data_IF_382856064805
#
_entry.id   IF_382856064805
#
_cell.length_a   1.000
_cell.length_b   1.000
_cell.length_c   1.000
_cell.angle_alpha   90.00
_cell.angle_beta   90.00
_cell.angle_gamma   90.00
#
_symmetry.space_group_name_H-M   'P 1'
#
loop_
_entity.id
_entity.type
_entity.pdbx_description
1 polymer ?
#
# COMPACT_ATOMS: atom_id res chain seq x y z
N UNK A 1 -4.49 12.90 -2.90
CA UNK A 1 -5.87 13.07 -1.83
C UNK A 1 -6.70 13.91 -2.29
N UNK A 2 -7.79 13.08 -2.54
CA UNK A 2 -8.90 13.68 -3.29
C UNK A 2 -10.00 14.52 -2.17
N UNK A 3 -9.86 15.92 -2.15
CA UNK A 3 -10.05 16.83 -1.40
C UNK A 3 -11.86 16.57 -1.18
N UNK A 4 -12.29 16.52 -2.38
CA UNK A 4 -13.94 16.13 -1.65
C UNK A 4 -14.08 14.96 -1.32
N UNK A 5 -13.60 14.05 -0.50
CA UNK A 5 -13.61 12.74 0.00
C UNK A 5 -13.76 13.47 1.39
N UNK A 6 -12.28 13.74 1.86
CA UNK A 6 -11.94 14.51 2.90
C UNK A 6 -13.33 14.96 3.35
N UNK A 7 -13.43 16.13 2.85
CA UNK A 7 -14.86 17.42 2.85
C UNK A 7 -16.11 15.99 3.76
N UNK A 8 -16.56 15.47 2.58
CA UNK A 8 -17.86 15.10 3.24
C UNK A 8 -17.37 13.70 3.99
N UNK A 9 -16.62 13.28 4.54
CA UNK A 9 -16.25 12.20 5.89
C UNK A 9 -16.08 13.09 6.63
N UNK A 10 -15.52 14.40 7.03
CA UNK A 10 -15.44 15.41 7.99
C UNK A 10 -16.74 15.87 8.70
N UNK A 11 -17.83 15.95 7.11
CA UNK A 11 -18.84 16.22 7.62
C UNK A 11 -19.47 15.18 8.33
N UNK A 12 -19.90 13.96 8.07
CA UNK A 12 -20.29 12.39 8.23
C UNK A 12 -20.18 12.53 9.76
N UNK A 13 -18.49 12.73 10.24
CA UNK A 13 -18.62 12.59 11.58
C UNK A 13 -18.33 13.82 12.36
N UNK A 14 -18.98 14.95 12.29
CA UNK A 14 -19.57 16.04 12.71
C UNK A 14 -20.78 15.52 12.96
N UNK A 15 -21.64 15.25 11.68
CA UNK A 15 -22.86 14.75 12.34
C UNK A 15 -23.38 13.33 13.01
N UNK A 16 -22.04 12.85 12.77
CA UNK A 16 -21.87 11.43 13.97
C UNK A 16 -22.20 11.94 15.43
N UNK A 17 -20.40 12.82 15.42
CA UNK A 17 -20.50 13.60 16.98
C UNK A 17 -21.72 14.22 17.25
N UNK A 18 -22.86 14.86 16.51
CA UNK A 18 -23.87 15.47 17.12
C UNK A 18 -25.21 14.56 17.12
N UNK A 19 -24.82 13.04 17.26
CA UNK A 19 -26.07 12.31 17.58
C UNK A 19 -26.91 11.92 16.36
N UNK A 20 -27.17 12.88 15.39
CA UNK A 20 -27.79 12.70 14.13
C UNK A 20 -27.67 11.45 13.26
N UNK A 21 -28.73 11.09 12.50
CA UNK A 21 -28.70 10.07 12.38
C UNK A 21 -28.05 9.64 10.50
N UNK A 22 -27.61 8.52 9.96
CA UNK A 22 -27.03 8.17 9.20
C UNK A 22 -27.95 8.91 7.58
N UNK A 23 -29.19 8.68 7.99
CA UNK A 23 -30.18 9.69 6.90
C UNK A 23 -30.02 10.83 6.87
N UNK A 24 -30.20 11.50 8.19
CA UNK A 24 -30.13 12.54 8.60
C UNK A 24 -29.01 13.64 7.54
N UNK A 25 -27.75 13.05 7.81
CA UNK A 25 -26.13 13.38 7.14
C UNK A 25 -26.39 13.32 6.25
N UNK A 26 -26.84 12.30 5.35
CA UNK A 26 -26.80 11.86 4.00
C UNK A 26 -27.53 13.20 3.27
N UNK A 27 -28.66 13.56 4.06
CA UNK A 27 -29.77 14.67 3.76
C UNK A 27 -29.49 15.97 3.55
N UNK A 28 -28.14 15.83 5.10
CA UNK A 28 -27.38 17.24 4.93
C UNK A 28 -26.69 17.74 3.56
N UNK A 29 -25.85 16.27 3.72
CA UNK A 29 -24.52 16.66 2.25
C UNK A 29 -25.10 16.83 1.24
N UNK A 30 -26.59 16.00 0.59
CA UNK A 30 -27.15 16.71 -0.22
C UNK A 30 -27.66 17.77 -0.36
N UNK A 31 -28.22 18.18 0.58
CA UNK A 31 -28.33 19.78 0.32
C UNK A 31 -27.18 20.58 0.56
N UNK A 32 -26.04 20.45 1.25
CA UNK A 32 -25.17 21.08 1.28
C UNK A 32 -24.26 21.01 -0.42
N UNK A 33 -23.98 20.00 -1.14
CA UNK A 33 -23.00 19.69 -1.58
C UNK A 33 -23.99 19.10 -3.87
N UNK A 34 -25.15 19.41 -3.12
CA UNK A 34 -25.55 18.47 -4.41
C UNK A 34 -25.84 17.53 -5.46
N UNK A 35 -24.55 17.24 -6.54
CA UNK A 35 -24.32 16.23 -7.45
C UNK A 35 -22.89 15.54 -6.78
N UNK A 36 -22.30 16.85 -6.18
CA UNK A 36 -20.92 16.51 -5.66
C UNK A 36 -21.35 15.58 -4.71
N UNK A 37 -22.44 15.30 -3.65
CA UNK A 37 -22.46 14.50 -2.44
C UNK A 37 -22.40 13.05 -2.04
N UNK A 38 -21.71 11.98 -1.58
CA UNK A 38 -21.65 10.96 -1.77
C UNK A 38 -22.69 10.16 -1.91
N UNK A 39 -22.76 8.93 -2.33
CA UNK A 39 -24.50 7.90 -2.34
C UNK A 39 -24.77 7.74 -1.07
N UNK A 40 -25.97 7.34 -0.54
CA UNK A 40 -26.82 6.85 0.95
C UNK A 40 -25.92 6.13 1.11
N UNK A 41 -25.44 5.03 0.28
CA UNK A 41 -24.55 3.63 0.84
C UNK A 41 -23.51 4.01 0.99
N UNK A 42 -22.17 4.84 1.03
CA UNK A 42 -21.70 5.53 1.09
C UNK A 42 -21.47 6.30 2.87
N UNK A 43 -22.13 6.72 2.63
CA UNK A 43 -23.02 7.38 4.08
C UNK A 43 -23.03 6.41 5.31
N UNK A 44 -23.74 5.71 5.06
CA UNK A 44 -23.95 4.56 5.74
C UNK A 44 -22.67 3.47 6.45
N UNK A 45 -21.83 3.41 4.86
CA UNK A 45 -20.73 2.37 5.59
C UNK A 45 -20.03 3.26 6.57
N UNK A 46 -19.82 4.50 6.56
CA UNK A 46 -19.05 5.68 7.20
C UNK A 46 -19.51 5.61 8.28
N UNK A 47 -21.16 5.26 8.76
CA UNK A 47 -21.59 5.74 10.24
C UNK A 47 -21.60 4.12 10.81
N UNK A 48 -21.26 2.97 10.07
CA UNK A 48 -20.65 1.70 10.30
C UNK A 48 -19.06 2.11 11.23
N UNK A 49 -18.36 2.85 10.63
CA UNK A 49 -16.65 2.54 10.74
C UNK A 49 -16.49 3.35 11.90
N UNK A 50 -17.70 4.57 12.11
CA UNK A 50 -17.56 5.58 12.86
C UNK A 50 -17.97 4.63 14.73
N UNK A 51 -19.16 3.85 14.37
CA UNK A 51 -19.91 2.94 15.26
C UNK A 51 -18.51 1.93 15.94
N UNK A 52 -17.81 1.78 14.85
CA UNK A 52 -16.50 0.56 15.15
C UNK A 52 -15.13 1.05 15.83
N UNK A 53 -15.61 2.80 16.07
CA UNK A 53 -14.38 3.66 16.83
C UNK A 53 -13.08 3.87 15.48
N UNK A 54 -13.90 3.76 14.34
CA UNK A 54 -12.85 4.31 13.10
C UNK A 54 -12.67 5.71 12.86
N UNK A 55 -11.77 6.37 13.35
CA UNK A 55 -12.40 7.89 12.83
C UNK A 55 -11.34 8.65 12.46
N UNK A 56 -10.35 7.79 11.43
CA UNK A 56 -9.80 8.32 10.55
C UNK A 56 -10.63 8.57 9.41
N UNK A 57 -10.50 9.47 8.68
CA UNK A 57 -10.99 10.30 7.60
C UNK A 57 -9.81 9.66 6.48
N UNK A 58 -8.95 9.60 6.32
CA UNK A 58 -8.01 9.24 5.32
C UNK A 58 -7.96 7.96 4.69
N UNK A 59 -8.34 7.46 3.35
CA UNK A 59 -8.30 6.37 2.85
C UNK A 59 -6.87 5.50 3.51
N UNK A 60 -6.63 4.20 4.30
CA UNK A 60 -6.20 3.43 4.62
C UNK A 60 -5.35 2.92 3.01
N UNK A 61 -3.91 2.69 3.60
CA UNK A 61 -3.37 2.50 2.46
C UNK A 61 -4.19 1.04 1.34
N UNK A 62 -4.24 1.64 0.42
CA UNK A 62 -4.70 -0.02 -0.61
C UNK A 62 -3.94 -0.88 -0.02
N UNK A 63 -3.95 -1.97 0.41
CA UNK A 63 -3.58 -3.09 0.39
C UNK A 63 -3.86 -3.86 -1.00
N UNK A 64 -2.73 -3.28 -1.75
CA UNK A 64 -2.51 -3.64 -3.27
C UNK A 64 -2.06 -4.96 -3.24
N UNK A 65 -2.27 -5.90 -4.61
CA UNK A 65 -1.56 -6.89 -4.74
C UNK A 65 -0.80 -7.45 -3.74
N UNK A 66 -1.13 -8.68 -2.68
CA UNK A 66 0.12 -8.98 -1.92
C UNK A 66 1.05 -9.73 -2.41
N UNK A 67 2.38 -9.20 -1.35
CA UNK A 67 3.65 -9.35 -2.40
C UNK A 67 4.13 -10.92 -2.33
N UNK A 68 4.04 -11.39 -3.60
CA UNK A 68 4.68 -12.91 -4.17
C UNK A 68 5.32 -13.07 -3.04
N UNK A 69 4.97 -14.77 -2.53
CA UNK A 69 6.14 -15.53 -1.59
C UNK A 69 7.37 -15.53 -2.54
N UNK A 70 7.61 -15.42 -3.90
CA UNK A 70 8.79 -15.20 -4.53
C UNK A 70 9.73 -14.54 -4.58
N UNK A 71 8.72 -13.28 -3.46
CA UNK A 71 10.09 -12.00 -3.19
C UNK A 71 10.98 -12.21 -2.51
N UNK A 72 10.61 -13.29 -1.50
CA UNK A 72 11.41 -13.15 -0.15
C UNK A 72 12.86 -13.93 -0.61
N UNK A 73 12.21 -15.34 -1.12
CA UNK A 73 13.25 -16.13 -2.05
C UNK A 73 13.88 -15.77 -2.70
N UNK A 74 13.38 -14.32 -3.33
CA UNK A 74 14.55 -14.61 -4.60
C UNK A 74 15.94 -13.02 -3.50
N UNK A 75 15.10 -12.48 -2.65
CA UNK A 75 16.49 -11.51 -1.74
C UNK A 75 17.37 -12.23 -0.65
N UNK A 76 16.66 -13.92 -0.27
CA UNK A 76 17.73 -14.73 0.10
C UNK A 76 18.50 -15.34 -0.67
N UNK A 77 18.13 -15.21 -1.66
CA UNK A 77 19.21 -16.11 -2.92
C UNK A 77 20.20 -15.27 -3.23
N UNK A 78 19.52 -13.50 -3.07
CA UNK A 78 21.16 -12.33 -3.35
C UNK A 78 21.87 -12.46 -2.08
N UNK A 79 21.09 -12.22 -1.06
CA UNK A 79 22.21 -12.05 -0.13
C UNK A 79 23.03 -13.34 0.48
N UNK A 80 22.52 -14.87 0.40
CA UNK A 80 22.94 -15.90 -0.04
C UNK A 80 24.50 -15.73 -0.99
N UNK A 81 24.18 -15.27 -2.00
CA UNK A 81 25.11 -15.30 -3.16
C UNK A 81 25.11 -13.98 -3.83
N UNK A 82 25.88 -13.07 -3.77
CA UNK A 82 25.49 -12.13 -3.70
C UNK A 82 26.32 -11.35 -5.38
N UNK A 83 26.84 -12.40 -6.07
CA UNK A 83 27.70 -12.70 -7.09
C UNK A 83 26.81 -13.41 -8.29
N UNK A 84 25.68 -13.75 -8.08
CA UNK A 84 25.01 -14.48 -8.79
C UNK A 84 23.92 -12.95 -9.93
N UNK A 85 24.13 -13.44 -10.95
CA UNK A 85 23.30 -12.75 -12.01
C UNK A 85 21.61 -12.94 -11.69
N UNK A 86 20.77 -11.83 -12.34
CA UNK A 86 19.73 -12.01 -12.48
C UNK A 86 19.28 -12.87 -12.98
N UNK A 87 19.74 -13.17 -14.16
CA UNK A 87 19.43 -14.63 -14.64
C UNK A 87 19.33 -15.92 -13.52
N UNK A 88 20.61 -16.12 -13.23
CA UNK A 88 20.82 -17.61 -12.16
C UNK A 88 19.58 -17.41 -10.88
N UNK A 89 19.53 -16.19 -10.36
CA UNK A 89 18.41 -15.95 -9.10
C UNK A 89 16.85 -16.15 -9.84
N UNK A 90 16.71 -15.81 -10.80
CA UNK A 90 15.57 -16.31 -11.97
C UNK A 90 15.55 -17.74 -11.96
N UNK A 91 16.43 -18.45 -12.53
CA UNK A 91 16.22 -19.38 -12.57
C UNK A 91 16.22 -20.61 -10.93
N UNK A 92 16.67 -20.39 -10.53
CA UNK A 92 16.99 -20.97 -9.19
C UNK A 92 15.50 -20.62 -8.37
N UNK A 93 15.17 -19.49 -8.34
CA UNK A 93 13.37 -19.32 -7.73
C UNK A 93 12.29 -19.19 -8.27
N UNK A 94 12.68 -19.80 -10.00
CA UNK A 94 11.39 -20.14 -10.69
C UNK A 94 10.82 -18.77 -11.06
N UNK A 95 11.00 -17.48 -11.01
CA UNK A 95 10.72 -16.40 -10.96
C UNK A 95 11.06 -15.50 -12.46
N UNK A 96 9.88 -15.30 -13.09
CA UNK A 96 10.53 -14.13 -14.42
C UNK A 96 11.89 -13.50 -13.93
N UNK A 97 12.65 -12.91 -14.88
CA UNK A 97 13.82 -12.19 -15.28
C UNK A 97 13.44 -10.73 -15.26
N UNK A 98 11.96 -10.11 -14.82
CA UNK A 98 11.59 -8.95 -14.93
C UNK A 98 11.40 -8.86 -13.80
N UNK A 99 10.24 -9.64 -13.21
CA UNK A 99 10.09 -9.77 -11.39
C UNK A 99 10.93 -9.88 -10.53
N UNK A 100 12.38 -10.87 -10.82
CA UNK A 100 13.62 -10.64 -10.07
C UNK A 100 13.89 -9.03 -10.12
N UNK A 101 14.42 -8.51 -11.18
CA UNK A 101 14.98 -6.73 -11.66
C UNK A 101 14.32 -5.83 -10.81
N UNK A 102 13.00 -6.09 -10.90
CA UNK A 102 11.99 -4.89 -9.68
C UNK A 102 11.73 -5.65 -8.22
N UNK A 103 11.77 -6.82 -8.05
CA UNK A 103 12.28 -7.19 -6.62
C UNK A 103 13.55 -6.24 -5.81
N UNK A 104 14.95 -6.61 -7.01
CA UNK A 104 15.80 -6.46 -6.78
C UNK A 104 16.04 -4.59 -6.07
N UNK A 105 15.68 -3.97 -7.30
CA UNK A 105 15.09 -2.85 -6.79
C UNK A 105 14.69 -1.88 -6.16
N UNK A 106 13.07 -2.75 -5.94
CA UNK A 106 12.46 -2.08 -4.73
C UNK A 106 12.81 -2.32 -3.56
N UNK A 107 13.79 -3.52 -3.27
CA UNK A 107 14.39 -3.82 -1.64
C UNK A 107 15.95 -3.06 -1.73
N UNK A 108 16.27 -1.75 -3.01
CA UNK A 108 17.64 -1.56 -2.72
C UNK A 108 19.18 -2.20 -2.97
N UNK A 109 18.61 -3.40 -3.34
CA UNK A 109 19.82 -4.25 -3.76
C UNK A 109 20.57 -3.40 -5.09
N UNK A 110 21.61 -3.09 -5.02
CA UNK A 110 22.77 -2.56 -6.33
C UNK A 110 23.86 -3.77 -6.56
N UNK A 111 23.73 -3.63 -7.88
CA UNK A 111 25.18 -4.26 -8.00
C UNK A 111 26.67 -3.22 -7.71
N UNK A 112 27.32 -4.16 -7.31
CA UNK A 112 28.73 -3.15 -6.73
C UNK A 112 30.09 -3.80 -7.12
N UNK A 113 30.84 -3.35 -8.07
CA UNK A 113 32.25 -4.04 -8.24
C UNK A 113 32.32 -4.28 -6.92
N UNK A 114 33.24 -5.69 -7.16
CA UNK A 114 34.07 -6.62 -5.80
C UNK A 114 35.25 -5.78 -5.25
N UNK A 115 35.58 -5.47 -4.22
CA UNK A 115 36.78 -5.24 -3.82
C UNK A 115 38.29 -5.83 -4.45
N UNK A 116 38.86 -5.06 -4.88
CA UNK A 116 39.82 -6.05 -6.00
C UNK A 116 41.29 -5.98 -4.72
N UNK A 117 41.79 -7.27 -4.57
CA UNK A 117 43.14 -7.32 -3.40
C UNK A 117 43.85 -7.19 -4.46
N UNK A 118 45.46 -7.04 -3.79
CA UNK A 118 46.35 -7.28 -4.90
C UNK A 118 47.08 -8.37 -4.85
N UNK A 119 47.03 -9.32 -3.99
CA UNK A 119 47.31 -10.87 -3.69
C UNK A 119 46.12 -11.99 -3.02
N UNK A 120 46.60 -13.00 -3.44
CA UNK A 120 45.27 -13.85 -2.39
C UNK A 120 46.11 -14.05 -1.32
N UNK A 121 45.62 -13.90 0.16
CA UNK A 121 45.99 -14.44 1.30
C UNK A 121 46.35 -15.85 1.22
N UNK A 122 47.42 -16.37 1.94
CA UNK A 122 47.34 -17.66 2.26
C UNK A 122 46.52 -17.83 3.73
N UNK A 123 46.13 -19.04 3.79
CA UNK A 123 45.28 -19.38 4.51
C UNK A 123 45.95 -20.14 5.88
#
# INVERSE_FOLDING_TARGET
MDLRKKVYRANLLLQYCRGSTADEAYRFLLDSMGDQAPSRATCFIWYRRFRNGEESLDEAPRIGRPPTQKRSAVIATCEAQPDLSVRDIAARTQTPKSTVHDVLRTSGKVPKLPRVFPHALSP
#
